data_IF_217495052266
#
_entry.id   IF_217495052266
#
_cell.length_a   1.000
_cell.length_b   1.000
_cell.length_c   1.000
_cell.angle_alpha   90.00
_cell.angle_beta   90.00
_cell.angle_gamma   90.00
#
_symmetry.space_group_name_H-M   'P 1'
#
loop_
_entity.id
_entity.type
_entity.pdbx_description
1 polymer ?
#
# COMPACT_ATOMS: atom_id res chain seq x y z
N UNK A 1 -5.53 -28.34 -75.04
CA UNK A 1 -6.43 -27.12 -74.99
C UNK A 1 -6.37 -26.97 -73.04
N UNK A 2 -6.41 -25.77 -72.67
CA UNK A 2 -6.01 -25.18 -71.44
C UNK A 2 -7.32 -25.44 -70.61
N UNK A 3 -6.52 -25.54 -69.15
CA UNK A 3 -6.71 -24.89 -67.87
C UNK A 3 -6.44 -25.05 -67.19
N UNK A 4 -5.45 -24.16 -66.33
CA UNK A 4 -5.17 -24.34 -65.29
C UNK A 4 -5.58 -23.43 -64.36
N UNK A 5 -6.51 -23.21 -63.83
CA UNK A 5 -6.42 -21.47 -62.78
C UNK A 5 -5.78 -21.57 -61.85
N UNK A 6 -5.44 -20.33 -61.93
CA UNK A 6 -4.50 -18.98 -61.26
C UNK A 6 -5.57 -18.80 -60.23
N UNK A 7 -5.21 -19.43 -58.82
CA UNK A 7 -5.90 -18.67 -57.64
C UNK A 7 -5.07 -17.54 -56.97
N UNK A 8 -4.94 -16.18 -57.42
CA UNK A 8 -4.18 -15.45 -56.41
C UNK A 8 -4.30 -15.16 -55.00
N UNK A 9 -3.58 -15.54 -54.07
CA UNK A 9 -3.38 -15.40 -53.02
C UNK A 9 -3.28 -13.99 -52.41
N UNK A 10 -3.99 -12.60 -52.28
CA UNK A 10 -3.73 -11.87 -52.03
C UNK A 10 -3.35 -11.83 -49.93
N UNK A 11 -2.03 -12.16 -49.95
CA UNK A 11 -1.74 -12.10 -48.25
C UNK A 11 -1.86 -10.25 -47.78
N UNK A 12 -2.99 -10.73 -47.22
CA UNK A 12 -3.12 -9.29 -46.23
C UNK A 12 -2.34 -9.44 -45.01
N UNK A 13 -1.04 -8.96 -45.27
CA UNK A 13 -0.28 -8.63 -43.67
C UNK A 13 -1.53 -7.85 -42.85
N UNK A 14 -2.01 -8.46 -42.36
CA UNK A 14 -2.96 -7.74 -40.99
C UNK A 14 -1.43 -7.17 -39.97
N UNK A 15 -1.07 -5.69 -40.14
CA UNK A 15 -0.11 -5.77 -38.94
C UNK A 15 -1.28 -5.25 -37.36
N UNK A 16 -1.20 -6.04 -36.97
CA UNK A 16 -1.74 -5.97 -35.24
C UNK A 16 -1.72 -4.69 -34.86
N UNK A 17 -2.19 -3.29 -34.92
CA UNK A 17 -2.39 -2.38 -34.19
C UNK A 17 -1.74 -2.68 -32.61
N UNK A 18 -0.32 -2.40 -32.10
CA UNK A 18 -0.13 -2.76 -30.97
C UNK A 18 -1.14 -1.35 -29.91
N UNK A 19 -2.27 -2.08 -28.86
CA UNK A 19 -3.15 -1.86 -28.08
C UNK A 19 -2.21 -0.74 -27.69
N UNK A 20 -2.49 0.66 -27.71
CA UNK A 20 -1.35 1.94 -26.68
C UNK A 20 -1.65 1.64 -25.63
N UNK A 21 -0.97 1.51 -24.71
CA UNK A 21 -0.96 1.32 -23.72
C UNK A 21 -0.30 2.86 -22.70
N UNK A 22 -1.43 3.70 -22.03
CA UNK A 22 -1.30 4.55 -21.43
C UNK A 22 -0.05 4.40 -20.16
N UNK A 23 1.29 5.12 -20.10
CA UNK A 23 2.48 5.00 -19.16
C UNK A 23 2.05 5.23 -17.73
N UNK A 24 2.17 4.51 -16.50
CA UNK A 24 1.79 4.26 -15.17
C UNK A 24 2.15 5.52 -14.84
N UNK A 25 1.67 6.59 -13.87
CA UNK A 25 2.02 6.94 -12.85
C UNK A 25 3.06 7.18 -12.17
N UNK A 26 3.98 7.97 -11.95
CA UNK A 26 4.75 7.97 -11.01
C UNK A 26 4.61 8.45 -9.59
N UNK A 27 3.21 9.07 -9.51
CA UNK A 27 2.89 10.05 -8.29
C UNK A 27 1.37 8.72 -7.93
N UNK A 28 1.19 9.02 -6.68
CA UNK A 28 0.05 8.46 -5.58
C UNK A 28 -0.78 9.00 -5.24
N UNK A 29 -2.00 9.22 -5.18
CA UNK A 29 -3.46 9.64 -5.52
C UNK A 29 -4.39 8.88 -4.47
N UNK A 30 -5.01 10.07 -3.71
CA UNK A 30 -6.56 9.32 -2.88
C UNK A 30 -7.68 9.16 -3.92
N UNK A 31 -8.30 9.04 -3.58
CA UNK A 31 -9.71 9.19 -4.45
C UNK A 31 -10.24 10.72 -3.75
N UNK A 32 -10.53 11.15 -5.04
CA UNK A 32 -10.85 13.00 -5.06
C UNK A 32 -12.02 13.24 -4.50
N UNK A 33 -12.88 12.33 -3.64
CA UNK A 33 -13.76 13.09 -2.42
C UNK A 33 -13.77 12.92 -1.15
N UNK A 34 -14.36 13.62 -0.77
CA UNK A 34 -14.29 14.37 0.96
C UNK A 34 -14.71 12.48 1.67
N UNK A 35 -13.48 12.53 3.01
CA UNK A 35 -13.51 10.75 3.51
C UNK A 35 -15.25 10.81 4.38
N UNK A 36 -15.42 9.58 3.71
CA UNK A 36 -16.83 8.64 3.65
C UNK A 36 -17.43 9.08 2.49
N UNK A 37 -17.28 9.26 1.92
CA UNK A 37 -18.17 9.83 0.08
C UNK A 37 -18.09 8.28 -0.22
N UNK A 38 -19.09 7.52 -0.63
CA UNK A 38 -18.76 6.77 -1.50
C UNK A 38 -19.20 7.06 -2.99
N UNK A 39 -18.07 6.30 -3.98
CA UNK A 39 -18.36 7.05 -5.16
C UNK A 39 -18.42 5.34 -6.04
N UNK A 40 -18.85 5.84 -7.15
CA UNK A 40 -18.95 4.82 -8.36
C UNK A 40 -18.08 5.20 -9.59
N UNK A 41 -16.96 4.05 -9.86
CA UNK A 41 -16.17 4.33 -11.41
C UNK A 41 -17.04 4.07 -12.23
N UNK A 42 -17.51 4.96 -13.03
CA UNK A 42 -18.84 5.07 -14.36
C UNK A 42 -17.28 4.34 -15.45
N UNK A 43 -16.50 5.32 -15.49
CA UNK A 43 -15.49 5.30 -16.88
C UNK A 43 -14.03 4.97 -16.25
N UNK A 44 -13.43 3.88 -16.56
CA UNK A 44 -12.04 4.22 -16.05
C UNK A 44 -10.96 4.77 -17.12
N UNK A 45 -9.61 4.22 -16.85
CA UNK A 45 -8.93 4.62 -18.11
C UNK A 45 -8.75 3.50 -19.32
N UNK A 46 -9.45 2.61 -19.73
CA UNK A 46 -9.66 2.03 -20.96
C UNK A 46 -11.10 2.53 -21.60
N UNK A 47 -12.19 2.38 -20.38
CA UNK A 47 -13.27 2.47 -21.14
C UNK A 47 -13.76 4.16 -21.26
N UNK A 48 -13.25 5.37 -20.86
CA UNK A 48 -13.37 6.75 -21.22
C UNK A 48 -13.12 6.93 -22.52
N UNK A 49 -13.45 7.79 -23.34
CA UNK A 49 -13.20 8.26 -24.16
C UNK A 49 -13.11 9.75 -24.69
N UNK A 50 -11.88 10.26 -24.71
CA UNK A 50 -10.72 9.23 -25.37
C UNK A 50 -10.14 8.92 -23.79
N UNK A 51 -9.26 7.67 -24.05
CA UNK A 51 -9.04 6.81 -23.42
C UNK A 51 -8.28 7.59 -21.87
N UNK A 52 -7.55 6.89 -20.57
CA UNK A 52 -6.50 7.63 -19.63
C UNK A 52 -7.13 8.83 -18.48
N UNK A 53 -8.63 9.05 -18.51
CA UNK A 53 -9.45 9.75 -18.04
C UNK A 53 -10.80 8.91 -17.33
N UNK A 54 -11.02 9.38 -16.20
CA UNK A 54 -12.05 9.03 -15.07
C UNK A 54 -13.19 9.65 -15.20
N UNK A 55 -14.15 9.24 -15.38
CA UNK A 55 -15.44 9.92 -14.74
C UNK A 55 -16.18 8.94 -13.37
N UNK A 56 -16.24 9.28 -12.37
CA UNK A 56 -16.62 9.03 -10.92
C UNK A 56 -17.53 9.80 -10.48
N UNK A 57 -18.73 9.40 -10.02
CA UNK A 57 -19.77 9.43 -9.43
C UNK A 57 -19.92 9.42 -7.83
N UNK A 58 -20.10 10.78 -7.03
CA UNK A 58 -20.44 10.66 -5.83
C UNK A 58 -21.91 9.75 -5.37
N UNK A 59 -21.92 9.04 -4.12
CA UNK A 59 -22.87 8.06 -4.18
C UNK A 59 -23.46 8.48 -2.46
N UNK A 60 -24.62 8.14 -2.26
CA UNK A 60 -24.75 8.07 -0.82
C UNK A 60 -24.86 9.17 -0.50
N UNK A 61 -25.35 9.30 1.12
CA UNK A 61 -25.37 11.00 1.74
C UNK A 61 -25.99 11.68 1.48
N UNK A 62 -25.69 13.47 1.56
CA UNK A 62 -26.10 14.67 0.57
C UNK A 62 -25.35 15.11 -0.47
N UNK A 63 -26.03 15.42 -1.02
CA UNK A 63 -25.68 16.14 -3.04
C UNK A 63 -26.09 17.42 -2.26
N UNK A 64 -24.47 18.48 -2.74
CA UNK A 64 -23.52 17.74 -3.69
C UNK A 64 -22.59 16.98 -2.65
N UNK A 65 -21.78 16.28 -3.72
CA UNK A 65 -20.07 15.33 -3.01
C UNK A 65 -19.79 16.42 -3.42
N UNK A 66 -18.75 16.53 -2.08
CA UNK A 66 -17.65 17.52 -2.30
C UNK A 66 -16.13 16.85 -2.69
N UNK A 67 -15.39 17.71 -3.83
CA UNK A 67 -14.31 17.27 -4.74
C UNK A 67 -13.11 17.53 -3.63
N UNK A 68 -12.15 17.01 -3.34
CA UNK A 68 -10.86 17.33 -3.01
C UNK A 68 -9.78 16.83 -3.50
N UNK A 69 -8.46 17.44 -2.91
CA UNK A 69 -7.27 17.17 -4.05
C UNK A 69 -6.70 15.87 -3.57
N UNK A 70 -6.39 15.22 -4.47
CA UNK A 70 -6.15 14.11 -4.69
C UNK A 70 -4.26 13.75 -4.28
N UNK A 71 -3.75 14.93 -4.59
CA UNK A 71 -2.48 14.49 -4.03
C UNK A 71 -2.34 16.05 -4.01
N UNK A 72 -0.92 16.18 -2.64
CA UNK A 72 -0.61 17.83 -2.56
C UNK A 72 0.50 18.42 -3.54
N UNK A 73 -0.26 19.67 -3.77
CA UNK A 73 0.67 20.25 -5.13
C UNK A 73 0.32 21.85 -4.86
N UNK A 74 0.55 22.78 -6.44
CA UNK A 74 0.00 23.62 -6.12
C UNK A 74 -0.95 23.85 -7.59
N UNK A 75 -2.09 24.69 -7.03
CA UNK A 75 -3.13 24.71 -8.28
C UNK A 75 -2.82 25.98 -8.98
N UNK A 76 -2.59 25.55 -10.59
CA UNK A 76 -2.12 25.87 -11.63
C UNK A 76 -3.17 26.88 -12.69
N UNK A 77 -4.51 26.39 -12.75
CA UNK A 77 -5.31 26.67 -13.44
C UNK A 77 -6.44 26.25 -12.65
N UNK A 78 -7.57 27.73 -12.73
CA UNK A 78 -9.10 27.78 -12.33
C UNK A 78 -9.96 27.98 -13.00
N UNK A 79 -10.86 27.58 -13.66
CA UNK A 79 -11.90 27.90 -14.12
C UNK A 79 -13.59 27.47 -13.45
N UNK A 80 -14.46 28.73 -13.13
CA UNK A 80 -15.06 28.43 -11.90
C UNK A 80 -16.60 29.07 -12.65
N UNK A 81 -16.41 30.02 -14.01
CA UNK A 81 -17.15 30.74 -14.12
C UNK A 81 -18.74 29.96 -15.23
N UNK A 82 -18.63 28.96 -15.69
CA UNK A 82 -20.08 28.64 -16.47
C UNK A 82 -20.87 27.86 -15.29
N UNK A 83 -21.76 27.86 -15.77
CA UNK A 83 -23.29 27.27 -15.31
C UNK A 83 -23.99 26.07 -15.92
N UNK A 84 -23.94 26.20 -17.57
CA UNK A 84 -24.43 25.26 -18.26
C UNK A 84 -24.03 23.57 -18.32
N UNK A 85 -24.65 22.86 -18.51
CA UNK A 85 -24.36 21.34 -18.56
C UNK A 85 -24.80 21.91 -20.40
N UNK A 86 -23.72 21.37 -21.12
CA UNK A 86 -23.36 21.08 -22.95
C UNK A 86 -23.50 19.99 -22.95
N UNK A 87 -24.31 19.19 -24.26
CA UNK A 87 -24.32 18.40 -25.28
C UNK A 87 -23.21 17.94 -25.79
N UNK A 88 -22.25 17.38 -25.83
CA UNK A 88 -20.73 17.14 -26.20
C UNK A 88 -21.03 16.91 -28.03
N UNK A 89 -22.40 16.26 -28.15
CA UNK A 89 -22.52 16.35 -29.65
C UNK A 89 -23.06 17.61 -30.41
N UNK A 90 -23.30 18.75 -29.62
CA UNK A 90 -23.81 20.00 -29.85
C UNK A 90 -22.74 20.93 -31.01
N UNK A 91 -21.78 20.18 -30.65
CA UNK A 91 -20.78 21.40 -31.72
C UNK A 91 -20.68 22.59 -30.64
N UNK A 92 -21.33 22.68 -29.92
CA UNK A 92 -20.80 24.17 -28.96
C UNK A 92 -19.21 23.60 -28.08
N UNK A 93 -18.56 24.74 -27.77
CA UNK A 93 -17.21 24.66 -26.81
C UNK A 93 -17.48 23.67 -25.46
N UNK A 94 -16.75 23.31 -25.00
CA UNK A 94 -16.92 22.43 -23.94
C UNK A 94 -15.99 23.27 -22.62
N UNK A 95 -17.48 24.29 -22.17
CA UNK A 95 -16.78 25.28 -21.16
C UNK A 95 -17.31 24.39 -19.75
N UNK A 96 -16.33 23.64 -19.99
CA UNK A 96 -15.87 23.04 -18.35
C UNK A 96 -15.31 24.08 -17.06
N UNK A 97 -15.98 23.76 -15.89
CA UNK A 97 -15.05 24.10 -14.57
C UNK A 97 -14.30 23.26 -13.95
N UNK A 98 -13.24 23.57 -14.18
CA UNK A 98 -11.95 22.83 -13.64
C UNK A 98 -10.79 23.43 -12.74
N UNK A 99 -10.40 22.74 -11.85
CA UNK A 99 -8.89 22.75 -11.41
C UNK A 99 -7.79 21.92 -11.76
N UNK A 100 -6.57 22.35 -12.20
CA UNK A 100 -5.44 21.73 -12.44
C UNK A 100 -4.83 21.77 -11.39
N UNK A 101 -3.71 20.90 -10.92
CA UNK A 101 -2.75 20.79 -9.71
C UNK A 101 -1.41 20.27 -10.00
N UNK A 102 -0.22 21.14 -10.29
CA UNK A 102 0.78 20.57 -9.92
C UNK A 102 1.17 20.00 -9.36
N UNK A 103 1.93 18.77 -9.41
CA UNK A 103 2.40 18.03 -7.82
C UNK A 103 4.13 17.89 -8.23
N UNK A 104 4.62 17.31 -7.51
CA UNK A 104 6.20 17.40 -6.85
C UNK A 104 6.88 16.30 -8.19
N UNK A 105 6.69 15.67 -8.74
CA UNK A 105 6.77 14.28 -9.48
C UNK A 105 6.99 15.23 -11.32
N UNK A 106 5.86 16.51 -11.09
CA UNK A 106 5.87 17.08 -12.65
C UNK A 106 4.37 16.32 -13.40
N UNK A 107 3.83 15.48 -12.53
CA UNK A 107 2.75 15.05 -13.53
C UNK A 107 1.46 16.34 -12.50
N UNK A 108 0.57 16.14 -13.08
CA UNK A 108 -0.84 17.01 -13.25
C UNK A 108 -2.08 16.18 -12.94
N UNK A 109 -2.93 16.89 -11.90
CA UNK A 109 -4.55 16.45 -11.78
C UNK A 109 -5.04 17.67 -12.31
N UNK A 110 -6.09 16.81 -12.69
CA UNK A 110 -7.53 17.88 -13.05
C UNK A 110 -9.03 17.39 -12.46
N UNK A 111 -9.08 17.83 -12.32
CA UNK A 111 -10.92 18.02 -11.71
C UNK A 111 -11.87 19.03 -12.41
N UNK A 112 -12.82 18.41 -13.20
CA UNK A 112 -13.85 18.91 -14.23
C UNK A 112 -15.60 18.53 -13.77
N UNK A 113 -16.10 19.83 -14.55
CA UNK A 113 -17.56 19.48 -14.29
C UNK A 113 -18.36 19.98 -13.21
N UNK A 114 -17.13 20.57 -12.33
CA UNK A 114 -17.20 21.33 -10.79
C UNK A 114 -18.18 22.39 -11.12
N UNK A 115 -19.20 22.78 -10.01
CA UNK A 115 -20.05 23.45 -9.84
C UNK A 115 -19.90 24.80 -9.75
N UNK A 116 -20.61 25.83 -10.23
CA UNK A 116 -20.51 27.42 -11.01
C UNK A 116 -19.91 27.74 -9.17
N UNK A 117 -19.03 28.44 -8.90
CA UNK A 117 -18.56 29.78 -8.20
C UNK A 117 -18.38 28.56 -6.85
N UNK A 118 -18.14 27.21 -6.87
CA UNK A 118 -17.94 26.33 -6.08
C UNK A 118 -16.24 26.10 -5.65
N UNK A 119 -15.01 26.61 -6.49
CA UNK A 119 -13.97 26.49 -6.23
C UNK A 119 -13.40 27.90 -6.09
N UNK A 120 -13.83 28.85 -6.76
CA UNK A 120 -13.27 30.33 -6.50
C UNK A 120 -13.71 31.26 -5.47
N UNK A 121 -15.71 30.65 -5.06
CA UNK A 121 -16.50 31.45 -3.99
C UNK A 121 -16.48 30.38 -2.87
N UNK A 122 -16.80 29.40 -3.08
CA UNK A 122 -17.42 28.55 -1.79
C UNK A 122 -16.17 28.25 -0.94
N UNK A 123 -14.98 27.48 -1.82
CA UNK A 123 -13.75 26.84 -1.28
C UNK A 123 -12.71 28.13 -1.48
N UNK A 124 -12.88 28.99 -1.48
CA UNK A 124 -11.95 30.29 -1.92
C UNK A 124 -10.78 29.91 -2.61
N UNK A 125 -10.48 28.78 -3.49
CA UNK A 125 -9.51 28.49 -4.10
C UNK A 125 -8.58 29.55 -4.69
N UNK A 126 -7.58 30.05 -5.14
CA UNK A 126 -6.85 30.34 -5.92
C UNK A 126 -5.49 30.14 -6.86
N UNK A 127 -5.61 30.63 -7.78
CA UNK A 127 -4.65 29.73 -8.56
C UNK A 127 -2.62 30.49 -7.78
N UNK A 128 -2.38 29.79 -7.74
CA UNK A 128 -1.05 29.35 -7.00
C UNK A 128 -0.84 28.88 -5.43
N UNK A 129 -2.36 28.64 -5.42
CA UNK A 129 -2.28 28.01 -3.58
C UNK A 129 -1.85 26.70 -3.82
N UNK A 130 -1.22 26.14 -2.44
CA UNK A 130 -0.86 25.06 -2.16
C UNK A 130 -1.27 24.79 -1.50
N UNK A 131 -1.84 23.14 -2.00
CA UNK A 131 -2.82 22.52 -1.31
C UNK A 131 -2.74 20.82 -0.44
N UNK A 132 -2.73 20.19 0.32
CA UNK A 132 -2.85 19.02 -0.04
C UNK A 132 -3.56 18.00 0.11
N UNK A 133 -3.28 16.70 0.19
CA UNK A 133 -4.55 15.60 -0.12
C UNK A 133 -5.73 16.00 0.73
N UNK A 134 -6.73 15.75 0.43
CA UNK A 134 -8.13 16.14 0.88
C UNK A 134 -8.35 17.31 1.24
N UNK A 135 -8.25 18.34 1.41
CA UNK A 135 -7.71 19.50 0.69
C UNK A 135 -8.91 20.15 -0.02
N UNK A 136 -10.76 20.74 0.26
CA UNK A 136 -11.54 21.04 -0.69
C UNK A 136 -10.96 21.98 -1.74
N UNK A 137 -12.02 21.10 -2.89
CA UNK A 137 -11.64 22.36 -4.30
C UNK A 137 -13.00 22.59 -4.85
N UNK A 138 -14.18 21.95 -4.45
CA UNK A 138 -15.47 22.35 -4.93
C UNK A 138 -16.37 21.39 -5.08
N UNK A 139 -17.82 21.34 -5.61
CA UNK A 139 -18.63 20.39 -5.46
C UNK A 139 -18.91 19.96 -6.77
N UNK A 140 -19.53 18.61 -6.95
CA UNK A 140 -19.63 17.88 -8.09
C UNK A 140 -20.58 18.33 -8.71
N UNK A 141 -20.60 18.45 -10.42
CA UNK A 141 -21.58 18.63 -10.77
C UNK A 141 -21.87 18.17 -11.98
N UNK A 142 -22.50 19.11 -13.11
CA UNK A 142 -22.49 18.78 -14.13
C UNK A 142 -22.16 19.66 -15.75
N UNK A 143 -21.31 20.87 -15.34
CA UNK A 143 -21.02 22.06 -16.02
C UNK A 143 -19.86 21.55 -17.22
N UNK A 144 -20.36 22.38 -18.36
CA UNK A 144 -19.65 22.00 -19.41
C UNK A 144 -20.12 20.68 -20.38
N UNK A 145 -19.12 20.04 -21.17
CA UNK A 145 -19.78 18.68 -21.81
C UNK A 145 -19.46 17.71 -20.63
N UNK A 146 -20.72 17.13 -19.72
CA UNK A 146 -21.03 16.06 -18.92
C UNK A 146 -22.40 15.56 -19.76
N UNK A 147 -22.59 14.21 -19.31
CA UNK A 147 -23.52 13.50 -19.42
C UNK A 147 -24.20 13.37 -18.69
N UNK A 148 -23.93 14.31 -17.15
CA UNK A 148 -24.83 14.15 -16.01
C UNK A 148 -23.65 14.62 -14.90
N UNK A 149 -24.33 14.55 -13.76
CA UNK A 149 -23.73 14.94 -12.17
C UNK A 149 -22.25 13.66 -12.18
N UNK A 150 -21.17 13.94 -12.49
CA UNK A 150 -20.29 13.32 -12.21
C UNK A 150 -18.52 14.51 -12.06
N UNK A 151 -17.32 13.86 -11.57
CA UNK A 151 -16.27 14.28 -11.29
C UNK A 151 -15.48 13.69 -12.51
N UNK A 152 -15.07 14.17 -13.45
CA UNK A 152 -14.29 13.98 -14.69
C UNK A 152 -13.02 14.11 -13.97
N UNK A 153 -11.74 12.96 -13.68
CA UNK A 153 -10.44 13.26 -13.08
C UNK A 153 -9.59 12.78 -14.05
N UNK A 154 -8.20 13.50 -14.46
CA UNK A 154 -7.37 13.19 -15.05
C UNK A 154 -6.20 13.33 -14.44
N UNK A 155 -5.12 12.10 -15.11
CA UNK A 155 -3.65 12.79 -14.19
C UNK A 155 -2.84 13.14 -15.44
N UNK A 156 -1.91 13.86 -15.80
CA UNK A 156 -0.99 13.93 -16.91
C UNK A 156 -0.03 14.62 -17.08
N UNK A 157 1.18 14.87 -18.02
CA UNK A 157 1.77 15.56 -17.73
C UNK A 157 2.05 16.22 -18.99
N UNK A 158 1.80 17.84 -18.76
CA UNK A 158 1.20 19.02 -20.19
C UNK A 158 2.59 19.01 -20.23
N UNK A 159 2.96 19.42 -21.56
CA UNK A 159 3.78 21.08 -21.85
C UNK A 159 3.96 21.96 -21.10
N UNK A 160 5.48 21.98 -21.01
CA UNK A 160 6.06 23.17 -20.32
C UNK A 160 5.30 24.53 -20.86
N UNK A 161 4.91 24.62 -21.88
CA UNK A 161 4.70 25.72 -22.41
C UNK A 161 3.04 25.46 -22.90
N UNK A 162 2.26 26.54 -22.73
CA UNK A 162 0.98 26.12 -23.35
C UNK A 162 0.15 24.84 -23.09
N UNK A 163 0.18 24.96 -21.38
CA UNK A 163 -0.10 23.50 -21.19
C UNK A 163 -1.30 22.49 -21.58
N UNK A 164 -2.13 23.98 -21.04
CA UNK A 164 -3.68 23.16 -21.57
C UNK A 164 -4.16 24.28 -22.63
N UNK A 165 -5.86 24.08 -23.49
CA UNK A 165 -6.38 24.67 -23.99
C UNK A 165 -6.91 25.89 -23.29
N UNK A 166 -7.64 26.90 -23.78
CA UNK A 166 -8.24 27.99 -23.04
C UNK A 166 -9.47 27.42 -22.82
N UNK A 167 -10.05 26.75 -23.91
CA UNK A 167 -11.61 26.16 -23.61
C UNK A 167 -11.70 25.28 -23.26
N UNK A 168 -12.09 24.31 -21.82
CA UNK A 168 -12.67 23.17 -21.78
C UNK A 168 -11.69 22.83 -20.79
N UNK A 169 -9.93 23.65 -20.96
CA UNK A 169 -8.88 22.94 -19.78
C UNK A 169 -8.48 21.45 -20.56
N UNK A 170 -8.29 21.56 -21.58
CA UNK A 170 -7.98 19.93 -21.75
C UNK A 170 -6.19 19.88 -22.18
N UNK A 171 -5.45 19.12 -21.89
CA UNK A 171 -3.93 18.63 -22.34
C UNK A 171 -3.46 19.13 -23.77
N UNK A 172 -2.83 20.13 -23.98
CA UNK A 172 -2.44 20.36 -25.05
C UNK A 172 -1.50 19.30 -26.00
N UNK A 173 -1.63 19.16 -27.19
CA UNK A 173 -0.80 18.12 -28.05
C UNK A 173 -1.00 16.87 -27.09
N UNK A 174 -2.08 16.25 -27.05
CA UNK A 174 -2.89 14.93 -26.28
C UNK A 174 -3.51 13.86 -27.11
N UNK A 175 -3.20 14.25 -28.20
CA UNK A 175 -3.64 13.18 -29.27
C UNK A 175 -3.34 11.37 -28.68
N UNK A 176 -4.05 10.72 -28.61
CA UNK A 176 -4.35 9.14 -28.37
C UNK A 176 -3.42 9.13 -26.89
N UNK A 177 -3.69 10.16 -25.80
CA UNK A 177 -3.69 10.42 -24.73
C UNK A 177 -2.23 10.38 -24.16
N UNK A 178 -1.23 10.34 -25.07
CA UNK A 178 0.02 10.81 -24.99
C UNK A 178 0.94 11.14 -23.84
N UNK A 179 -0.28 12.41 -23.04
CA UNK A 179 0.21 12.66 -22.23
C UNK A 179 -0.34 12.27 -21.11
N UNK A 180 -1.53 11.46 -20.96
CA UNK A 180 -1.85 10.90 -19.57
C UNK A 180 -1.17 10.34 -18.73
N UNK A 181 -1.81 9.43 -17.85
CA UNK A 181 -1.03 8.98 -16.86
C UNK A 181 -2.47 8.19 -16.30
N UNK A 182 -2.04 6.49 -16.47
CA UNK A 182 -2.63 5.89 -15.47
C UNK A 182 -2.45 5.76 -13.92
N UNK A 183 -3.64 6.54 -13.70
CA UNK A 183 -3.46 7.22 -12.02
C UNK A 183 -2.95 5.91 -11.44
N UNK A 184 -2.01 6.04 -10.02
CA UNK A 184 -2.31 4.72 -9.07
C UNK A 184 -2.83 5.89 -7.97
N UNK A 185 -4.07 4.58 -7.19
CA UNK A 185 -5.22 5.19 -6.02
C UNK A 185 -4.54 4.20 -5.12
N UNK A 186 -4.27 5.11 -4.19
CA UNK A 186 -4.35 4.57 -2.74
C UNK A 186 -5.43 3.98 -2.25
N UNK A 187 -5.87 3.29 -1.18
CA UNK A 187 -6.30 1.94 -0.54
C UNK A 187 -7.67 1.77 -1.47
N UNK A 188 -7.25 1.25 -3.03
CA UNK A 188 -8.19 0.51 -3.61
C UNK A 188 -7.56 -0.64 -3.82
N UNK A 189 -7.94 -1.79 -4.11
CA UNK A 189 -7.18 -2.98 -5.11
C UNK A 189 -7.05 -2.58 -6.08
N UNK A 190 -5.71 -3.06 -6.40
CA UNK A 190 -4.24 -2.87 -7.26
C UNK A 190 -4.03 -1.71 -7.53
N UNK A 191 -4.15 -0.52 -7.05
CA UNK A 191 -4.55 0.99 -6.49
C UNK A 191 -4.70 1.69 -8.16
N UNK A 192 -6.37 0.82 -8.74
CA UNK A 192 -6.53 1.15 -9.61
C UNK A 192 -8.09 1.43 -9.26
N UNK A 193 -8.67 2.68 -10.19
CA UNK A 193 -9.96 2.61 -11.00
C UNK A 193 -10.12 1.23 -11.75
N UNK A 194 -11.27 0.68 -11.45
CA UNK A 194 -11.93 -0.27 -12.78
C UNK A 194 -13.45 0.09 -12.71
N UNK A 195 -13.94 0.47 -13.92
CA UNK A 195 -15.22 0.51 -14.11
C UNK A 195 -16.40 -0.59 -13.53
N UNK A 196 -17.24 -0.12 -13.40
CA UNK A 196 -18.34 -0.53 -12.52
C UNK A 196 -18.44 -0.99 -11.43
N UNK A 197 -16.62 -0.72 -10.62
CA UNK A 197 -16.61 -1.00 -9.09
C UNK A 197 -17.34 0.66 -8.29
N UNK A 198 -17.05 0.64 -6.99
CA UNK A 198 -17.66 1.01 -6.08
C UNK A 198 -16.53 1.11 -4.72
N UNK A 199 -16.00 2.72 -4.34
CA UNK A 199 -14.85 2.26 -3.54
C UNK A 199 -15.94 3.96 -2.02
N UNK A 200 -15.10 3.74 -1.26
CA UNK A 200 -15.04 4.55 -0.17
C UNK A 200 -13.79 5.56 -0.17
N UNK A 201 -14.51 6.97 -0.45
CA UNK A 201 -12.67 8.03 -0.26
C UNK A 201 -12.86 7.75 1.30
N UNK A 202 -11.68 7.57 1.58
CA UNK A 202 -10.56 7.84 2.83
C UNK A 202 -9.40 9.05 2.89
N UNK A 203 -9.17 9.42 4.36
CA UNK A 203 -7.68 9.65 4.46
C UNK A 203 -6.94 8.24 4.38
N UNK A 204 -5.68 8.94 3.40
CA UNK A 204 -4.88 8.07 3.26
C UNK A 204 -3.33 8.34 3.88
N UNK A 205 -2.47 7.68 3.85
CA UNK A 205 -1.11 7.74 4.30
C UNK A 205 -0.66 9.11 3.40
N UNK A 206 -0.09 9.86 4.13
CA UNK A 206 0.84 11.43 3.72
C UNK A 206 1.95 10.62 3.24
N UNK A 207 2.83 11.48 2.21
CA UNK A 207 4.17 11.03 1.88
C UNK A 207 4.90 11.13 2.91
N UNK A 208 6.10 10.61 2.68
CA UNK A 208 7.14 10.38 3.36
C UNK A 208 8.09 11.23 3.00
N UNK A 209 8.92 11.72 3.87
CA UNK A 209 10.39 12.21 3.78
C UNK A 209 11.07 11.78 3.69
N UNK A 210 12.25 11.76 3.11
CA UNK A 210 13.32 11.47 3.03
C UNK A 210 14.33 11.92 4.01
N UNK A 211 15.57 11.42 4.46
CA UNK A 211 16.70 11.61 6.00
C UNK A 211 16.12 11.25 6.88
N UNK A 212 15.51 10.43 7.33
CA UNK A 212 15.14 9.52 8.89
C UNK A 212 15.97 8.54 8.58
N UNK A 213 16.80 8.02 9.63
CA UNK A 213 17.76 7.00 9.47
C UNK A 213 16.19 5.77 9.94
N UNK A 214 15.19 5.65 10.19
CA UNK A 214 13.94 4.80 10.30
C UNK A 214 12.61 6.02 10.15
N UNK A 215 11.71 4.61 9.19
CA UNK A 215 10.16 5.77 9.66
C UNK A 215 9.38 4.31 9.79
N UNK A 216 8.56 4.87 11.13
CA UNK A 216 7.82 3.34 11.53
C UNK A 216 6.20 3.55 11.23
N UNK A 217 4.87 3.05 10.97
CA UNK A 217 3.86 3.05 11.19
C UNK A 217 2.91 1.77 11.70
N UNK A 218 2.28 1.76 12.41
CA UNK A 218 1.67 0.78 13.43
C UNK A 218 -0.04 0.99 13.10
N UNK A 219 -0.74 -0.18 13.45
CA UNK A 219 -2.43 -0.31 13.14
C UNK A 219 -2.32 0.40 11.77
N UNK A 220 -2.00 0.37 10.46
CA UNK A 220 -2.24 0.58 9.56
C UNK A 220 -3.26 -0.33 8.57
N UNK A 221 -4.45 -0.26 8.65
CA UNK A 221 -5.75 -0.99 7.55
C UNK A 221 -4.76 -1.24 6.79
N UNK A 222 -4.96 -2.71 6.39
CA UNK A 222 -3.97 -3.91 5.22
C UNK A 222 -4.24 -2.92 3.98
N UNK A 223 -5.25 -2.63 3.37
CA UNK A 223 -5.76 -2.16 2.01
C UNK A 223 -4.58 -0.58 1.54
N UNK A 224 -4.37 -0.26 2.79
CA UNK A 224 -3.81 1.11 2.89
C UNK A 224 -1.86 0.87 3.02
N UNK A 225 -1.41 -0.42 3.05
CA UNK A 225 -0.50 -0.95 3.03
C UNK A 225 0.78 -0.72 1.53
N UNK A 226 -0.12 -1.24 0.68
CA UNK A 226 0.43 -1.04 -0.78
C UNK A 226 0.79 0.53 -1.31
N UNK A 227 -0.26 1.41 -0.78
CA UNK A 227 0.07 2.76 -0.67
C UNK A 227 1.47 3.11 0.14
N UNK A 228 1.61 2.67 1.36
CA UNK A 228 1.96 2.98 2.33
C UNK A 228 4.28 2.76 1.80
N UNK A 229 3.80 1.30 1.35
CA UNK A 229 5.12 1.10 0.46
C UNK A 229 5.36 1.85 -0.76
N UNK A 230 5.03 1.90 -1.21
CA UNK A 230 4.84 2.68 -2.44
C UNK A 230 5.79 4.34 -2.17
N UNK A 231 5.35 5.04 -1.18
CA UNK A 231 5.45 6.05 -0.69
C UNK A 231 6.51 5.89 0.35
N UNK A 232 6.61 5.00 0.65
CA UNK A 232 8.43 4.56 1.32
C UNK A 232 9.33 4.69 0.40
N UNK A 233 9.19 3.68 -0.83
CA UNK A 233 9.66 3.18 -2.16
C UNK A 233 10.41 4.35 -2.93
N UNK A 234 9.15 5.62 -3.07
CA UNK A 234 9.70 6.74 -4.12
C UNK A 234 10.35 8.02 -2.41
N UNK A 235 10.19 7.50 -1.40
CA UNK A 235 11.01 8.61 -0.36
C UNK A 235 12.71 8.00 -0.39
N UNK A 236 12.56 6.75 -0.94
CA UNK A 236 14.14 5.85 -0.75
C UNK A 236 14.15 5.24 0.53
N UNK A 237 13.36 4.93 0.86
CA UNK A 237 13.29 3.58 2.08
C UNK A 237 12.51 2.04 1.58
N UNK A 238 13.08 0.97 2.22
CA UNK A 238 12.65 0.01 1.92
C UNK A 238 12.24 -0.83 3.56
N UNK A 239 11.09 -1.57 3.19
CA UNK A 239 10.66 -2.31 4.64
C UNK A 239 11.58 -3.33 5.64
N UNK A 240 11.82 -3.27 6.45
CA UNK A 240 12.88 -4.13 7.64
C UNK A 240 12.37 -4.71 8.70
N UNK A 241 10.97 -4.89 8.86
CA UNK A 241 10.05 -5.71 9.58
C UNK A 241 8.93 -5.18 8.90
N UNK A 242 7.85 -6.64 8.86
CA UNK A 242 6.77 -6.76 9.17
C UNK A 242 5.76 -7.49 10.00
N UNK A 243 4.73 -6.49 10.86
CA UNK A 243 3.89 -7.47 11.76
C UNK A 243 2.58 -7.39 11.16
N UNK A 244 1.71 -8.83 11.11
CA UNK A 244 0.29 -8.61 10.73
C UNK A 244 -0.64 -8.55 11.74
N UNK A 245 -1.41 -7.86 12.21
CA UNK A 245 -2.57 -7.92 13.89
C UNK A 245 -3.76 -7.86 12.87
N UNK A 246 -4.67 -9.14 13.26
CA UNK A 246 -6.31 -9.10 12.91
C UNK A 246 -6.96 -8.15 14.14
N UNK A 247 -7.44 -7.42 13.63
CA UNK A 247 -8.53 -6.71 15.08
C UNK A 247 -10.10 -6.50 14.64
N UNK A 248 -10.69 -7.19 15.41
CA UNK A 248 -12.25 -6.87 14.66
C UNK A 248 -12.80 -7.75 13.56
N UNK A 249 -12.44 -8.81 12.84
CA UNK A 249 -11.74 -9.72 11.52
C UNK A 249 -11.06 -9.02 10.61
N UNK A 250 -10.70 -7.64 10.76
CA UNK A 250 -9.74 -7.02 9.41
C UNK A 250 -8.21 -7.07 10.07
N UNK A 251 -7.56 -7.12 8.71
CA UNK A 251 -6.19 -7.02 9.01
C UNK A 251 -5.55 -5.78 8.96
N UNK A 252 -4.16 -5.55 10.04
CA UNK A 252 -3.75 -4.16 9.89
C UNK A 252 -2.04 -4.61 9.92
N UNK A 253 -1.21 -3.80 9.27
CA UNK A 253 0.06 -4.00 9.54
C UNK A 253 0.70 -2.89 10.59
N UNK A 254 1.86 -3.79 10.93
CA UNK A 254 3.28 -2.67 11.39
C UNK A 254 3.72 -2.65 10.66
N UNK A 255 4.49 -1.55 10.28
CA UNK A 255 5.64 -1.40 9.32
C UNK A 255 6.99 -0.64 9.83
N UNK A 256 7.93 -1.11 9.64
CA UNK A 256 9.00 -0.30 9.74
C UNK A 256 9.91 -0.17 8.25
N UNK A 257 10.47 0.69 8.36
CA UNK A 257 10.84 1.37 6.81
C UNK A 257 12.67 1.97 7.52
N UNK A 258 13.62 1.62 6.68
CA UNK A 258 14.70 1.88 6.78
C UNK A 258 15.44 2.24 5.14
N UNK A 259 16.32 3.35 5.08
CA UNK A 259 16.94 3.68 4.03
C UNK A 259 17.10 2.50 3.02
N UNK A 260 16.85 2.81 1.64
CA UNK A 260 17.21 1.76 0.43
C UNK A 260 18.43 1.46 0.44
N UNK A 261 18.88 -0.27 -0.57
CA UNK A 261 19.99 -0.39 -1.07
C UNK A 261 19.39 -0.88 -2.05
N UNK A 262 19.26 -0.21 -3.29
CA UNK A 262 19.00 -0.57 -4.42
C UNK A 262 19.16 -1.92 -5.23
N UNK A 263 18.08 -2.51 -5.67
CA UNK A 263 17.79 -4.37 -6.12
C UNK A 263 18.62 -5.41 -5.17
N UNK A 264 18.25 -5.00 -3.90
CA UNK A 264 18.71 -5.36 -2.34
C UNK A 264 17.45 -6.41 -2.17
N UNK A 265 16.48 -5.75 -2.48
CA UNK A 265 14.94 -6.32 -1.76
C UNK A 265 13.65 -6.82 -2.81
N UNK A 266 13.21 -7.72 -2.80
CA UNK A 266 11.92 -8.06 -2.98
C UNK A 266 10.43 -7.88 -1.64
N UNK A 267 9.50 -7.36 -1.93
CA UNK A 267 8.70 -7.54 -1.15
C UNK A 267 7.11 -8.16 -1.29
N UNK A 268 6.52 -9.24 -0.68
CA UNK A 268 5.06 -9.13 -1.69
C UNK A 268 4.31 -8.96 0.05
N UNK A 269 2.46 -9.09 -0.38
CA UNK A 269 1.91 -9.15 0.49
C UNK A 269 0.33 -9.86 0.03
N UNK A 270 -0.52 -10.14 0.82
CA UNK A 270 -1.95 -10.54 0.25
C UNK A 270 -1.66 -11.38 -0.72
N UNK A 271 -0.43 -12.60 -0.32
CA UNK A 271 -0.25 -14.00 -1.24
C UNK A 271 -1.52 -15.02 -0.43
N UNK A 272 -1.71 -16.01 -1.37
CA UNK A 272 -2.19 -17.35 -0.96
C UNK A 272 -1.27 -18.38 -0.75
N UNK A 273 -1.62 -19.54 -0.69
CA UNK A 273 -0.31 -20.18 -0.40
C UNK A 273 0.49 -20.48 -1.90
N UNK A 274 -0.01 -20.80 -2.58
CA UNK A 274 0.68 -20.73 -3.97
C UNK A 274 1.25 -19.52 -4.60
N UNK A 275 0.70 -18.73 -4.56
CA UNK A 275 1.34 -17.56 -4.86
C UNK A 275 2.63 -17.03 -3.72
N UNK A 276 2.51 -17.38 -2.64
CA UNK A 276 3.67 -17.28 -1.95
C UNK A 276 4.78 -18.36 -2.33
N UNK A 277 4.42 -19.50 -2.66
CA UNK A 277 5.32 -20.83 -3.34
C UNK A 277 5.64 -20.19 -4.52
N UNK A 278 4.87 -19.78 -5.07
CA UNK A 278 5.84 -19.19 -6.79
C UNK A 278 6.77 -17.79 -6.10
N UNK A 279 6.05 -16.87 -5.38
CA UNK A 279 7.06 -16.17 -5.47
C UNK A 279 8.85 -16.48 -4.93
N UNK A 280 7.98 -17.17 -3.80
CA UNK A 280 9.06 -17.62 -2.75
C UNK A 280 10.09 -18.85 -3.79
N UNK A 281 10.19 -19.46 -4.88
CA UNK A 281 10.69 -20.23 -5.98
C UNK A 281 10.80 -19.18 -6.55
N UNK A 282 10.71 -18.50 -7.06
CA UNK A 282 11.67 -17.04 -8.36
C UNK A 282 12.35 -16.53 -7.36
N UNK A 283 12.34 -15.94 -5.79
CA UNK A 283 13.33 -15.13 -5.61
C UNK A 283 14.87 -16.07 -5.33
N UNK A 284 14.27 -17.38 -4.85
CA UNK A 284 15.49 -18.00 -4.62
C UNK A 284 16.07 -18.04 -6.08
N UNK A 285 15.61 -18.40 -7.11
CA UNK A 285 16.15 -18.81 -8.03
C UNK A 285 17.17 -17.60 -8.45
N UNK A 286 16.62 -16.34 -8.39
CA UNK A 286 17.27 -14.99 -8.35
C UNK A 286 18.09 -15.01 -7.25
N UNK A 287 18.70 -15.77 -6.86
CA UNK A 287 19.93 -15.81 -5.60
C UNK A 287 19.31 -14.85 -4.32
N UNK A 288 17.55 -14.31 -4.19
CA UNK A 288 17.60 -13.69 -2.97
C UNK A 288 16.93 -14.83 -1.97
N UNK A 289 17.06 -14.61 -0.70
CA UNK A 289 16.43 -15.69 1.13
C UNK A 289 15.82 -15.19 1.62
N UNK A 290 15.05 -15.79 1.99
CA UNK A 290 13.25 -14.95 2.95
C UNK A 290 14.24 -14.61 4.24
N UNK A 291 13.97 -13.20 4.91
CA UNK A 291 14.49 -12.48 6.05
C UNK A 291 12.99 -12.78 7.02
N UNK A 292 12.20 -12.54 6.54
CA UNK A 292 11.01 -12.23 7.05
C UNK A 292 9.46 -13.07 6.43
N UNK A 293 8.54 -13.45 7.39
CA UNK A 293 7.43 -14.77 6.94
C UNK A 293 6.32 -14.10 7.72
N UNK A 294 5.69 -13.71 7.62
CA UNK A 294 4.21 -13.25 8.22
C UNK A 294 2.91 -13.72 7.48
N UNK A 295 2.06 -14.70 7.97
CA UNK A 295 0.63 -15.33 7.99
C UNK A 295 -0.61 -14.47 8.96
N UNK A 296 -1.81 -14.18 8.04
CA UNK A 296 -2.62 -13.53 8.42
C UNK A 296 -3.65 -13.67 8.03
N UNK A 297 -5.33 -13.68 8.45
CA UNK A 297 -6.61 -13.39 8.09
C UNK A 297 -6.66 -12.06 7.20
N UNK A 298 -7.39 -12.53 5.90
CA UNK A 298 -7.84 -11.44 5.48
C UNK A 298 -9.37 -12.34 5.13
N UNK A 299 -9.59 -12.68 2.93
CA UNK A 299 -10.22 -13.04 2.46
C UNK A 299 -9.72 -14.57 2.65
N UNK A 300 -8.86 -15.18 3.96
CA UNK A 300 -8.52 -16.10 3.66
C UNK A 300 -7.28 -16.34 4.55
N UNK A 301 -6.15 -17.11 4.72
CA UNK A 301 -5.00 -16.94 4.71
C UNK A 301 -4.04 -16.37 4.13
N UNK A 302 -3.83 -15.11 4.10
CA UNK A 302 -2.76 -14.76 3.58
C UNK A 302 -1.07 -14.68 4.23
N UNK A 303 -0.40 -14.61 2.70
CA UNK A 303 1.25 -14.58 3.27
C UNK A 303 1.40 -12.92 2.70
N UNK A 304 2.58 -12.25 3.50
CA UNK A 304 3.74 -11.68 3.57
C UNK A 304 5.02 -12.00 3.72
N UNK A 305 6.28 -11.54 3.04
CA UNK A 305 7.31 -11.85 2.84
C UNK A 305 8.46 -10.71 2.58
N UNK A 306 9.82 -10.85 3.13
CA UNK A 306 10.38 -9.68 2.41
C UNK A 306 11.74 -10.74 2.25
N UNK A 307 12.30 -10.71 1.23
CA UNK A 307 13.48 -11.30 0.83
C UNK A 307 14.51 -10.58 -0.06
N UNK A 308 15.70 -10.63 0.98
CA UNK A 308 16.75 -10.13 0.64
C UNK A 308 18.47 -10.69 -0.68
N UNK A 309 18.60 -10.07 -1.34
CA UNK A 309 19.95 -10.63 -2.05
C UNK A 309 20.75 -10.31 -1.20
N UNK A 310 21.12 -11.12 -0.32
CA UNK A 310 22.45 -11.44 0.61
C UNK A 310 23.12 -12.57 0.89
N UNK A 311 24.13 -12.85 1.07
CA UNK A 311 24.80 -13.87 1.92
C UNK A 311 24.21 -14.51 3.02
N UNK A 312 24.34 -15.77 3.51
CA UNK A 312 23.88 -16.13 4.66
C UNK A 312 24.18 -17.60 4.91
N UNK A 313 23.61 -18.06 6.10
CA UNK A 313 23.75 -19.23 6.48
C UNK A 313 22.76 -20.41 5.56
N UNK A 314 22.91 -21.62 5.34
CA UNK A 314 21.52 -22.42 5.46
C UNK A 314 20.65 -22.51 5.69
N UNK A 315 19.49 -22.20 4.79
CA UNK A 315 17.75 -22.20 5.72
C UNK A 315 16.85 -22.94 5.35
N UNK A 316 15.71 -23.43 6.48
CA UNK A 316 14.89 -23.97 5.94
C UNK A 316 13.63 -22.94 6.27
N UNK A 317 12.10 -22.90 5.25
CA UNK A 317 11.43 -22.60 5.39
C UNK A 317 9.97 -23.37 5.09
N UNK A 318 8.94 -23.02 5.75
CA UNK A 318 7.90 -23.52 5.38
C UNK A 318 6.70 -22.39 5.78
N UNK A 319 5.12 -22.87 5.10
CA UNK A 319 4.36 -22.22 5.86
C UNK A 319 2.97 -23.11 5.78
N UNK A 320 1.73 -22.30 6.36
CA UNK A 320 0.78 -23.04 6.49
C UNK A 320 0.67 -24.32 7.31
N UNK A 321 1.70 -24.57 7.73
CA UNK A 321 1.40 -26.24 8.77
C UNK A 321 0.95 -26.27 10.02
N UNK A 322 0.68 -27.06 10.74
CA UNK A 322 0.00 -27.59 11.76
C UNK A 322 1.26 -27.40 12.80
N UNK A 323 0.38 -27.36 13.93
CA UNK A 323 1.43 -27.49 15.26
C UNK A 323 2.11 -28.30 15.72
N UNK A 324 1.62 -29.72 15.06
CA UNK A 324 2.32 -31.16 14.99
C UNK A 324 3.78 -31.03 14.25
N UNK A 325 3.29 -30.82 13.26
CA UNK A 325 4.72 -30.29 12.12
C UNK A 325 5.71 -29.68 12.83
N UNK A 326 5.37 -28.22 13.45
CA UNK A 326 6.35 -27.10 13.54
C UNK A 326 6.99 -27.47 14.71
N UNK A 327 6.36 -28.52 15.98
CA UNK A 327 6.80 -29.07 16.80
C UNK A 327 8.08 -29.76 16.59
N UNK A 328 7.78 -30.98 15.67
CA UNK A 328 8.55 -32.07 15.29
C UNK A 328 10.06 -31.60 14.65
N UNK A 329 9.39 -29.98 13.56
CA UNK A 329 10.60 -29.23 13.19
C UNK A 329 11.14 -28.58 13.95
N UNK A 330 10.74 -28.51 15.28
CA UNK A 330 11.98 -27.26 15.94
C UNK A 330 12.34 -28.92 17.01
N UNK A 331 12.11 -29.61 17.38
CA UNK A 331 12.64 -30.99 17.76
C UNK A 331 14.04 -31.51 17.17
N UNK A 332 13.77 -31.54 15.79
CA UNK A 332 14.51 -32.23 15.32
C UNK A 332 15.73 -31.25 14.26
N UNK A 333 15.35 -29.88 13.88
CA UNK A 333 15.74 -29.12 13.82
C UNK A 333 17.35 -28.15 14.31
N UNK A 334 16.88 -27.92 15.60
CA UNK A 334 17.77 -27.76 16.75
C UNK A 334 18.54 -28.72 16.96
N UNK A 335 18.42 -29.82 16.53
CA UNK A 335 20.05 -30.66 16.28
C UNK A 335 20.65 -30.99 15.73
N UNK A 336 19.76 -30.26 14.46
CA UNK A 336 21.23 -30.13 13.22
C UNK A 336 21.73 -28.74 13.27
N UNK A 337 21.45 -28.05 14.48
CA UNK A 337 21.98 -27.00 14.29
C UNK A 337 21.17 -25.19 13.88
N UNK A 338 19.94 -25.74 13.28
CA UNK A 338 18.93 -24.81 13.10
C UNK A 338 18.94 -24.33 14.19
N UNK A 339 18.48 -22.74 14.07
CA UNK A 339 17.59 -21.81 15.03
C UNK A 339 16.40 -21.07 14.37
N UNK A 340 15.55 -20.77 14.92
CA UNK A 340 14.21 -20.00 14.36
C UNK A 340 14.29 -18.44 14.37
N UNK A 341 14.27 -18.03 13.22
CA UNK A 341 14.50 -16.44 12.96
C UNK A 341 13.27 -15.53 12.52
N UNK A 342 12.14 -16.46 12.22
CA UNK A 342 10.87 -15.65 11.69
C UNK A 342 9.69 -17.02 11.97
N UNK A 343 8.65 -16.49 12.88
CA UNK A 343 7.62 -17.76 13.20
C UNK A 343 6.41 -16.59 13.85
N UNK A 344 5.64 -16.87 12.46
CA UNK A 344 4.47 -16.39 12.20
C UNK A 344 3.37 -17.39 12.61
N UNK A 345 2.25 -17.33 13.36
CA UNK A 345 0.83 -18.09 13.57
C UNK A 345 0.10 -17.41 13.34
N UNK A 346 -0.80 -18.07 12.61
CA UNK A 346 -2.58 -17.19 12.19
C UNK A 346 -3.52 -18.72 12.71
N UNK A 347 -4.62 -18.41 13.59
CA UNK A 347 -5.62 -19.27 13.71
C UNK A 347 -6.39 -19.29 12.04
N UNK A 348 -6.26 -20.70 12.02
CA UNK A 348 -7.38 -21.47 10.44
C UNK A 348 -8.32 -22.46 10.91
N UNK A 349 -9.23 -22.46 11.91
CA UNK A 349 -9.28 -23.60 13.12
C UNK A 349 -8.40 -24.59 13.32
N UNK A 350 -7.39 -23.72 13.69
CA UNK A 350 -6.35 -24.26 14.88
C UNK A 350 -5.19 -23.74 13.96
N UNK A 351 -4.02 -23.80 14.96
CA UNK A 351 -2.96 -23.31 14.32
C UNK A 351 -1.89 -23.33 13.36
N UNK A 352 -1.98 -22.60 12.52
CA UNK A 352 -1.40 -22.73 11.16
C UNK A 352 0.02 -21.96 11.11
N UNK A 353 0.83 -22.40 11.00
CA UNK A 353 3.05 -22.08 11.28
C UNK A 353 3.64 -21.88 10.15
N UNK A 354 4.13 -20.41 10.28
CA UNK A 354 4.78 -19.99 8.83
C UNK A 354 6.22 -19.83 9.47
N UNK A 355 6.96 -20.26 8.94
CA UNK A 355 8.53 -19.90 9.71
C UNK A 355 9.67 -20.12 8.76
N UNK A 356 11.01 -19.07 9.19
CA UNK A 356 12.05 -19.12 8.80
C UNK A 356 13.22 -19.67 10.08
N UNK A 357 14.03 -20.82 9.30
CA UNK A 357 15.44 -21.09 10.31
C UNK A 357 16.35 -20.97 9.78
N UNK A 358 17.21 -20.76 10.38
CA UNK A 358 19.14 -20.51 9.74
C UNK A 358 19.47 -21.47 9.97
N UNK A 359 20.67 -22.17 9.93
CA UNK A 359 21.34 -22.98 10.38
C UNK A 359 22.87 -21.76 10.87
N UNK A 360 22.79 -21.47 11.86
CA UNK A 360 23.85 -20.49 12.43
C UNK A 360 23.83 -20.33 14.01
N UNK A 361 25.40 -20.62 14.80
CA UNK A 361 25.22 -20.55 15.82
C UNK A 361 24.70 -19.01 16.57
N UNK A 362 23.96 -18.79 17.28
CA UNK A 362 23.40 -17.95 18.68
C UNK A 362 23.59 -18.15 19.80
N UNK A 363 24.30 -19.07 20.50
CA UNK A 363 24.73 -19.41 21.77
C UNK A 363 23.23 -20.24 22.01
N UNK A 364 23.27 -19.59 23.67
CA UNK A 364 21.87 -20.24 24.23
C UNK A 364 20.96 -19.64 23.38
N UNK A 365 19.50 -20.02 23.02
CA UNK A 365 18.59 -19.70 22.53
C UNK A 365 16.52 -20.41 23.22
N UNK A 366 16.02 -20.04 23.05
CA UNK A 366 14.48 -20.18 23.82
C UNK A 366 13.82 -19.85 22.70
N UNK A 367 12.88 -20.76 22.11
CA UNK A 367 11.62 -20.09 21.29
C UNK A 367 10.43 -20.21 21.84
N UNK A 368 8.98 -19.92 22.21
CA UNK A 368 8.22 -20.25 22.64
C UNK A 368 6.93 -19.61 21.40
N UNK A 369 6.30 -20.16 21.06
CA UNK A 369 4.57 -19.58 20.04
C UNK A 369 3.23 -19.54 20.54
N UNK A 370 3.23 -20.05 21.98
CA UNK A 370 1.56 -19.74 22.64
C UNK A 370 2.61 -19.42 24.06
N UNK A 371 2.19 -17.97 23.68
CA UNK A 371 2.90 -17.16 25.27
C UNK A 371 1.09 -15.91 25.34
N UNK A 372 0.43 -16.46 26.93
CA UNK A 372 0.02 -15.13 27.08
C UNK A 372 0.56 -14.02 27.47
N UNK A 373 0.02 -12.91 27.47
CA UNK A 373 0.56 -11.37 27.71
C UNK A 373 1.46 -11.57 29.05
N UNK A 374 0.83 -12.26 30.18
CA UNK A 374 1.47 -12.70 31.39
C UNK A 374 2.62 -13.42 31.47
N UNK A 375 2.80 -15.08 30.52
CA UNK A 375 3.60 -15.10 30.40
C UNK A 375 4.79 -14.71 29.66
N UNK A 376 4.44 -14.06 28.79
CA UNK A 376 5.60 -13.35 28.10
C UNK A 376 6.63 -12.39 28.70
N UNK A 377 5.78 -11.30 29.82
CA UNK A 377 6.53 -11.09 31.30
C UNK A 377 7.63 -11.99 31.13
N UNK A 378 7.23 -13.37 32.12
CA UNK A 378 8.22 -13.91 32.84
C UNK A 378 8.94 -15.00 31.84
N UNK A 379 8.58 -14.76 30.50
CA UNK A 379 9.80 -15.71 29.34
C UNK A 379 10.66 -14.23 29.32
N UNK A 380 10.36 -13.25 29.33
CA UNK A 380 11.15 -12.20 29.10
C UNK A 380 12.46 -12.04 30.24
N UNK A 381 11.71 -11.97 31.62
CA UNK A 381 12.93 -12.50 32.50
C UNK A 381 13.83 -13.32 32.67
N UNK A 382 13.12 -14.34 32.55
CA UNK A 382 14.26 -15.35 32.42
C UNK A 382 14.99 -15.54 31.72
N UNK A 383 14.64 -15.31 30.44
CA UNK A 383 15.59 -15.02 29.51
C UNK A 383 16.57 -14.01 29.12
N UNK A 384 16.81 -13.08 30.02
CA UNK A 384 16.96 -11.93 30.10
C UNK A 384 18.26 -11.90 31.03
N UNK A 385 17.57 -12.64 32.58
CA UNK A 385 18.47 -13.13 33.73
C UNK A 385 19.70 -14.60 32.86
N UNK A 386 19.38 -15.16 32.20
CA UNK A 386 19.93 -15.85 31.30
C UNK A 386 20.92 -15.36 30.39
N UNK A 387 20.69 -14.32 29.98
CA UNK A 387 22.09 -13.58 29.14
C UNK A 387 20.88 -13.60 27.69
N UNK A 388 20.41 -13.87 27.86
CA UNK A 388 19.20 -13.69 26.44
C UNK A 388 18.68 -13.05 26.09
N UNK A 389 18.52 -12.51 24.85
CA UNK A 389 17.80 -10.85 24.47
C UNK A 389 16.87 -11.44 23.26
N UNK A 390 15.98 -10.56 23.32
CA UNK A 390 14.26 -10.95 22.60
C UNK A 390 15.27 -10.55 20.83
N UNK A 391 14.91 -11.49 20.02
CA UNK A 391 15.34 -11.23 18.79
C UNK A 391 13.96 -11.48 17.62
N UNK A 392 12.82 -11.66 17.98
CA UNK A 392 11.85 -12.04 17.31
C UNK A 392 10.14 -12.03 17.72
N UNK A 393 9.33 -11.34 17.34
CA UNK A 393 7.83 -11.37 18.54
C UNK A 393 7.33 -11.42 17.29
N UNK A 394 5.70 -11.92 17.10
CA UNK A 394 4.85 -12.29 16.58
C UNK A 394 3.65 -12.23 17.22
N UNK A 395 2.30 -11.49 17.25
CA UNK A 395 0.96 -11.70 17.63
C UNK A 395 0.02 -11.95 16.68
N UNK A 396 -0.83 -13.09 17.63
CA UNK A 396 -2.03 -13.75 16.80
C UNK A 396 -2.91 -13.99 18.20
N UNK A 397 -4.16 -14.11 17.67
CA UNK A 397 -5.54 -14.98 18.39
C UNK A 397 -5.78 -16.35 17.98
N UNK A 398 -6.44 -17.39 19.20
CA UNK A 398 -6.45 -18.30 18.88
C UNK A 398 -8.07 -18.81 19.96
N UNK A 399 -8.65 -19.40 19.52
CA UNK A 399 -10.25 -19.27 20.39
C UNK A 399 -10.21 -18.27 21.17
N UNK A 400 -10.26 -16.84 20.38
CA UNK A 400 -10.07 -15.63 21.22
C UNK A 400 -9.44 -14.91 22.12
N UNK A 401 -8.35 -15.60 22.65
CA UNK A 401 -7.30 -14.91 23.43
C UNK A 401 -5.97 -14.66 22.69
N UNK A 402 -5.46 -14.01 22.64
CA UNK A 402 -4.55 -13.71 22.33
C UNK A 402 -3.28 -14.03 22.66
N UNK A 403 -2.02 -14.22 21.99
CA UNK A 403 -0.90 -14.75 22.51
C UNK A 403 -0.12 -14.47 21.48
N UNK A 404 1.19 -14.41 22.22
CA UNK A 404 2.39 -13.46 21.62
C UNK A 404 3.43 -15.34 21.03
N UNK A 405 4.22 -14.81 20.19
CA UNK A 405 5.36 -15.67 19.79
C UNK A 405 6.78 -14.77 20.12
N UNK A 406 7.48 -15.96 21.04
CA UNK A 406 8.32 -14.89 21.10
C UNK A 406 9.72 -16.12 20.80
N UNK A 407 10.93 -15.09 20.02
CA UNK A 407 12.55 -15.88 20.45
C UNK A 407 13.77 -15.23 20.94
N UNK A 408 13.86 -16.10 21.96
CA UNK A 408 15.16 -15.18 22.33
C UNK A 408 16.79 -16.14 22.20
N UNK A 409 18.04 -14.88 21.94
CA UNK A 409 18.75 -15.92 21.75
C UNK A 409 20.19 -14.76 22.58
N UNK A 410 21.04 -15.92 23.01
CA UNK A 410 22.32 -14.76 23.67
C UNK A 410 23.41 -14.16 22.74
N UNK A 411 22.80 -14.14 21.44
CA UNK A 411 24.18 -13.57 20.18
C UNK A 411 23.20 -11.93 19.78
N UNK A 412 21.88 -11.93 20.14
CA UNK A 412 21.05 -10.48 20.66
C UNK A 412 21.75 -9.80 21.18
N UNK A 413 22.49 -8.62 20.67
CA UNK A 413 23.05 -7.50 21.56
C UNK A 413 22.23 -7.48 23.07
N UNK A 414 22.61 -7.07 23.91
CA UNK A 414 21.84 -6.89 24.88
C UNK A 414 22.00 -4.95 24.79
N UNK A 415 21.20 -4.99 25.47
CA UNK A 415 20.83 -3.44 25.93
C UNK A 415 19.54 -2.79 24.81
N UNK A 416 19.15 -1.59 25.10
CA UNK A 416 17.88 -1.09 24.62
C UNK A 416 16.99 -0.29 25.38
N UNK A 417 15.95 -0.71 24.58
CA UNK A 417 14.27 -0.69 25.62
C UNK A 417 13.47 -1.57 24.85
N UNK A 418 12.83 -2.24 25.91
CA UNK A 418 11.91 -3.44 25.37
C UNK A 418 10.03 -2.79 26.56
N UNK A 419 9.59 -2.98 25.96
CA UNK A 419 8.00 -2.65 25.89
C UNK A 419 6.58 -4.13 25.62
N UNK A 420 5.95 -4.08 26.91
CA UNK A 420 4.67 -4.88 26.07
C UNK A 420 3.76 -4.41 26.78
N UNK A 421 2.19 -4.84 26.07
CA UNK A 421 0.77 -4.43 26.47
C UNK A 421 1.16 -2.92 26.50
N UNK A 422 1.42 -2.23 25.48
CA UNK A 422 0.99 -0.57 25.14
C UNK A 422 0.15 -0.53 24.46
N UNK A 423 -0.68 0.31 24.91
CA UNK A 423 -1.82 0.78 23.96
C UNK A 423 -1.35 1.39 22.90
N UNK A 424 -2.09 2.13 21.62
CA UNK A 424 -1.31 2.56 20.78
C UNK A 424 -0.68 4.08 20.67
N UNK A 425 -1.41 5.37 21.60
CA UNK A 425 -0.61 6.05 22.09
C UNK A 425 0.98 5.76 23.19
N UNK A 426 0.82 4.88 24.28
CA UNK A 426 1.86 4.06 24.82
C UNK A 426 2.94 3.76 23.97
N UNK A 427 2.41 3.05 22.66
CA UNK A 427 3.65 2.33 21.91
C UNK A 427 4.53 3.69 21.07
N UNK A 428 3.09 4.67 20.59
CA UNK A 428 4.00 6.36 19.76
C UNK A 428 4.77 6.61 20.95
N UNK A 429 4.37 7.05 21.83
CA UNK A 429 5.39 7.81 23.03
C UNK A 429 6.84 6.61 23.36
N UNK A 430 6.58 5.49 23.37
CA UNK A 430 7.68 4.76 23.47
C UNK A 430 8.93 4.21 22.37
N UNK A 431 8.14 4.36 21.53
CA UNK A 431 9.00 4.59 19.93
C UNK A 431 9.62 5.80 19.77
N UNK A 432 8.66 6.94 20.39
CA UNK A 432 9.79 8.36 19.83
C UNK A 432 10.38 8.50 20.77
N UNK A 433 11.02 8.22 22.57
CA UNK A 433 11.82 7.94 23.16
C UNK A 433 12.76 7.15 22.48
N UNK A 434 12.11 6.19 22.21
CA UNK A 434 13.36 5.21 21.49
C UNK A 434 14.29 5.70 20.20
N UNK A 435 13.41 6.66 19.65
CA UNK A 435 14.39 7.75 18.77
C UNK A 435 15.41 8.20 19.22
N UNK A 436 14.64 8.96 20.07
CA UNK A 436 15.42 10.28 20.73
C UNK A 436 16.28 9.67 21.60
N UNK A 437 16.41 8.46 22.03
CA UNK A 437 17.44 7.63 22.21
C UNK A 437 18.71 6.76 21.56
N UNK A 438 18.67 6.78 20.08
CA UNK A 438 19.41 6.72 19.18
C UNK A 438 19.10 5.55 18.94
N UNK A 439 18.40 5.02 19.73
CA UNK A 439 17.88 3.22 19.23
C UNK A 439 17.68 3.02 17.94
N UNK A 440 16.66 2.15 17.16
CA UNK A 440 16.17 1.47 16.49
C UNK A 440 15.69 0.24 16.38
N UNK A 441 13.83 0.21 15.70
CA UNK A 441 13.24 -1.14 16.10
C UNK A 441 13.53 -2.12 15.89
N UNK A 442 13.70 -3.07 16.16
CA UNK A 442 14.20 -4.71 15.97
C UNK A 442 13.16 -5.89 16.23
N UNK A 443 12.08 -5.05 16.60
CA UNK A 443 10.59 -5.92 16.42
C UNK A 443 9.61 -5.41 17.12
N UNK A 444 8.77 -5.88 16.36
CA UNK A 444 7.16 -4.71 16.77
C UNK A 444 6.04 -6.06 16.67
N UNK A 445 5.46 -6.41 17.55
CA UNK A 445 4.52 -7.10 16.89
C UNK A 445 3.01 -6.54 17.85
N UNK A 446 1.96 -6.56 16.67
CA UNK A 446 0.68 -6.06 17.44
C UNK A 446 -0.42 -7.75 18.01
N UNK A 447 -1.00 -7.17 18.93
CA UNK A 447 -1.73 -8.22 19.28
C UNK A 447 -3.43 -8.03 20.07
N UNK A 448 -4.72 -8.34 19.54
CA UNK A 448 -5.68 -7.56 20.14
C UNK A 448 -5.92 -8.20 21.07
N UNK A 449 -6.80 -7.19 22.36
CA UNK A 449 -7.31 -7.67 23.09
C UNK A 449 -8.80 -7.21 23.75
N UNK A 450 -9.20 -7.72 24.47
CA UNK A 450 -10.85 -7.65 24.67
C UNK A 450 -10.83 -6.09 25.00
N UNK A 451 -9.79 -5.20 25.66
CA UNK A 451 -9.41 -3.27 25.50
C UNK A 451 -8.85 -2.93 24.33
N UNK A 452 -8.78 -3.47 23.53
CA UNK A 452 -8.75 -3.24 21.92
C UNK A 452 -7.09 -4.18 21.92
N UNK A 453 -6.30 -3.26 20.74
CA UNK A 453 -4.59 -3.36 20.42
C UNK A 453 -3.76 -3.48 21.25
N UNK A 454 -3.14 -4.42 21.75
CA UNK A 454 -1.54 -3.87 22.08
C UNK A 454 -0.54 -4.30 21.30
N UNK A 455 0.68 -3.67 22.08
CA UNK A 455 1.92 -4.09 21.54
C UNK A 455 3.09 -4.50 22.31
N UNK A 456 3.78 -5.23 21.52
CA UNK A 456 4.99 -5.70 22.19
C UNK A 456 6.13 -5.16 21.31
N UNK A 457 7.15 -4.92 21.66
CA UNK A 457 8.29 -4.08 20.96
C UNK A 457 9.45 -4.09 21.85
N UNK A 458 11.00 -4.12 20.60
CA UNK A 458 11.94 -3.54 21.20
C UNK A 458 12.97 -3.16 20.19
N UNK A 459 13.64 -2.31 20.84
CA UNK A 459 14.25 -1.06 20.47
C UNK A 459 15.47 -1.48 20.67
N UNK A 460 16.78 -0.91 19.73
CA UNK A 460 17.97 -1.33 20.28
C UNK A 460 18.87 -0.68 18.85
N UNK A 461 20.43 -0.12 19.56
CA UNK A 461 21.25 0.68 18.59
C UNK A 461 21.41 -0.40 17.62
#
# INVERSE_FOLDING_TARGET
MNNTLLCGGVALCAVAATAQTIPVSTGLYRIPYADGTEMKVNRDEKTHTPIGRYDLVGKGGSEPYRIVAAAPGTIRFIEDSFSAQIDSDSGKPCTNNYVWIEHANGEWSKYSHMRKDSTKVKAGRKVGDVVKAGDYLGDEGKVGCAGGDHLHFEVGVPRATDPITTVGGFLQDNGDSKRNRRARICSIPDQRFVAGNSHTARKVPGPMSAGSVEVARHGLPIVDYQCLFDQAAIAGYQPVWLDMTNKGGDAFVNAVFRPATAGTLRAYHGLDADGYQAKFDAAKKDGFRPVLLESYRDDGVRYAALFRKVAGPGYRVYHGKEAAFHQNAMDNWKKEGFVPVSVSVVDSGGRRYSAIWEKRDVGAWTARSQLTPAEYQAFYDENSKAGKNIAYVNGYRLGGAPFIVAIANAATPAGGMQRHGLTNAAYQDAWEAARKAGLLTRGVAGYETDDGVRYVATWRK
#
